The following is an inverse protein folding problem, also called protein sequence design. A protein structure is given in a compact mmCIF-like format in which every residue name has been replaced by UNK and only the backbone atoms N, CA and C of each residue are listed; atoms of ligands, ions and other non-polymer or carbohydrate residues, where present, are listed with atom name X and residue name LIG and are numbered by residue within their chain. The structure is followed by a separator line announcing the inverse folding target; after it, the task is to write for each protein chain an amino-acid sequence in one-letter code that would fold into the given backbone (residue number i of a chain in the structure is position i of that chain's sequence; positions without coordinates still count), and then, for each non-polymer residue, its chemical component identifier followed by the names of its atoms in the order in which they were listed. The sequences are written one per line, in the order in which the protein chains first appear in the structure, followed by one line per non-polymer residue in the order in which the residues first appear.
data_IF_026315665837
#
_entry.id   IF_026315665837
#
_cell.length_a   1.000
_cell.length_b   1.000
_cell.length_c   1.000
_cell.angle_alpha   90.00
_cell.angle_beta   90.00
_cell.angle_gamma   90.00
#
_symmetry.space_group_name_H-M   'P 1'
#
loop_
_entity.id
_entity.type
_entity.pdbx_description
1 polymer ?
#
# COMPACT_ATOMS: atom_id res chain seq x y z
N UNK A 1 7.42 -11.19 -16.26
CA UNK A 1 6.47 -11.52 -14.97
C UNK A 1 5.10 -10.31 -15.08
N UNK A 2 4.04 -11.17 -14.96
CA UNK A 2 3.15 -10.01 -14.65
C UNK A 2 2.71 -10.21 -13.51
N UNK A 3 2.49 -8.77 -12.90
CA UNK A 3 2.35 -8.50 -11.54
C UNK A 3 0.35 -8.23 -11.08
N UNK A 4 0.20 -9.23 -10.35
CA UNK A 4 -1.14 -9.38 -9.77
C UNK A 4 -1.38 -9.40 -8.40
N UNK A 5 -2.70 -8.92 -8.55
CA UNK A 5 -3.31 -8.74 -6.92
C UNK A 5 -3.54 -10.39 -6.42
N UNK A 6 -3.31 -11.20 -5.26
CA UNK A 6 -3.71 -11.83 -4.72
C UNK A 6 -4.12 -11.98 -3.69
N UNK A 7 -5.02 -12.90 -2.84
CA UNK A 7 -5.87 -12.96 -1.64
C UNK A 7 -5.20 -12.60 -0.41
N UNK A 8 -3.94 -13.44 -0.62
CA UNK A 8 -2.62 -13.53 0.36
C UNK A 8 -1.67 -11.92 0.98
N UNK A 9 -2.57 -10.93 -0.18
CA UNK A 9 -1.89 -9.53 0.05
C UNK A 9 -3.17 -8.41 0.66
N UNK A 10 -4.09 -9.21 1.43
CA UNK A 10 -5.33 -8.63 1.49
C UNK A 10 -5.07 -8.68 3.46
N UNK A 11 -5.44 -7.29 3.81
CA UNK A 11 -5.14 -7.10 5.19
C UNK A 11 -6.53 -7.49 6.18
N UNK A 12 -7.31 -7.54 5.49
CA UNK A 12 -9.11 -7.45 6.18
C UNK A 12 -9.37 -5.64 6.37
N UNK A 13 -8.64 -4.84 5.64
CA UNK A 13 -9.43 -3.25 5.87
C UNK A 13 -10.01 -3.83 4.56
N UNK A 14 -10.97 -3.55 3.97
CA UNK A 14 -11.84 -3.20 2.64
C UNK A 14 -11.55 -1.99 1.85
N UNK A 15 -11.33 -1.10 2.86
CA UNK A 15 -10.93 0.39 1.70
C UNK A 15 -9.62 0.67 1.48
N UNK A 16 -8.76 -0.48 2.08
CA UNK A 16 -7.36 -0.49 2.23
C UNK A 16 -6.78 -1.35 1.07
N UNK A 17 -7.71 -2.56 1.37
CA UNK A 17 -7.17 -3.96 0.11
C UNK A 17 -7.54 -3.40 -0.81
N UNK A 18 -8.40 -2.60 -1.42
CA UNK A 18 -9.16 -1.78 -2.63
C UNK A 18 -7.88 -0.72 -3.04
N UNK A 19 -7.43 0.17 -2.53
CA UNK A 19 -5.89 0.45 -2.52
C UNK A 19 -5.11 0.06 -3.26
N UNK A 20 -4.64 -1.25 -2.45
CA UNK A 20 -3.89 -2.07 -3.12
C UNK A 20 -4.28 -2.52 -4.09
N UNK A 21 -5.42 -3.27 -4.81
CA UNK A 21 -5.82 -3.80 -5.81
C UNK A 21 -5.50 -2.67 -6.98
N UNK A 22 -5.86 -1.08 -6.58
CA UNK A 22 -5.50 -0.22 -7.53
C UNK A 22 -4.15 0.08 -7.81
N UNK A 23 -3.47 0.04 -6.83
CA UNK A 23 -2.20 0.20 -7.12
C UNK A 23 -1.09 -0.64 -7.72
N UNK A 24 -1.80 -2.11 -7.45
CA UNK A 24 -0.99 -2.84 -8.47
C UNK A 24 -1.59 -3.28 -9.61
N UNK A 25 -2.55 -2.88 -9.75
CA UNK A 25 -2.82 -2.74 -11.17
C UNK A 25 -2.45 -1.63 -12.01
N UNK A 26 -2.06 -0.42 -11.77
CA UNK A 26 -1.37 0.63 -12.38
C UNK A 26 -0.21 0.53 -12.16
N UNK A 27 0.83 -0.06 -11.20
CA UNK A 27 2.21 -0.60 -11.47
C UNK A 27 2.12 -1.80 -12.62
N UNK A 28 1.27 -2.53 -12.64
CA UNK A 28 0.86 -3.07 -13.70
C UNK A 28 1.13 -2.54 -15.13
N UNK A 29 0.47 -1.89 -15.47
CA UNK A 29 -0.02 -1.09 -16.38
C UNK A 29 1.61 -0.28 -17.11
N UNK A 30 1.82 0.20 -15.70
CA UNK A 30 3.62 0.85 -16.14
C UNK A 30 4.07 -0.21 -16.87
N UNK A 31 4.73 -0.99 -15.81
CA UNK A 31 5.75 -2.01 -16.32
C UNK A 31 5.24 -2.63 -18.05
N UNK A 32 4.02 -2.91 -17.72
CA UNK A 32 3.60 -3.03 -19.62
C UNK A 32 3.81 -2.17 -20.59
N UNK A 33 3.78 -0.95 -20.03
CA UNK A 33 4.03 0.20 -20.90
C UNK A 33 5.22 0.00 -21.28
N UNK A 34 6.21 0.07 -20.35
CA UNK A 34 7.72 -0.14 -20.28
C UNK A 34 8.46 -1.20 -21.07
N UNK A 35 7.67 -2.52 -21.05
CA UNK A 35 8.12 -3.82 -21.75
C UNK A 35 8.04 -3.37 -23.12
N UNK A 36 6.84 -2.66 -23.73
CA UNK A 36 6.16 -2.45 -25.17
C UNK A 36 7.06 -1.32 -25.54
N UNK A 37 7.81 -0.85 -25.05
CA UNK A 37 8.25 0.84 -25.49
C UNK A 37 7.30 2.04 -25.81
N UNK A 38 6.20 1.92 -25.04
CA UNK A 38 4.96 3.19 -25.43
C UNK A 38 5.81 3.90 -24.04
N UNK A 39 6.65 4.71 -24.76
CA UNK A 39 6.78 5.85 -23.43
C UNK A 39 6.28 7.50 -23.32
N UNK A 40 5.32 7.44 -23.97
CA UNK A 40 3.77 8.55 -23.93
C UNK A 40 3.26 8.16 -22.41
N UNK A 41 2.75 6.57 -22.13
CA UNK A 41 2.35 6.61 -21.59
C UNK A 41 2.95 6.47 -19.69
N UNK A 42 4.10 6.71 -20.33
CA UNK A 42 5.10 6.65 -18.58
C UNK A 42 4.88 7.54 -17.80
N UNK A 43 4.62 8.85 -18.09
CA UNK A 43 4.70 10.59 -17.59
C UNK A 43 3.29 10.51 -16.64
N UNK A 44 2.23 10.08 -17.57
CA UNK A 44 0.87 10.16 -16.71
C UNK A 44 0.70 8.72 -15.43
N UNK A 45 1.30 7.88 -15.62
CA UNK A 45 0.94 6.69 -15.04
C UNK A 45 2.32 7.20 -13.45
N UNK A 46 3.10 7.64 -14.07
CA UNK A 46 4.10 8.03 -12.70
C UNK A 46 3.44 9.03 -11.76
N UNK A 47 2.43 10.40 -12.35
CA UNK A 47 1.70 11.47 -11.99
C UNK A 47 0.30 10.84 -10.97
N UNK A 48 -0.19 9.77 -11.88
CA UNK A 48 -1.19 9.46 -11.24
C UNK A 48 -0.44 8.10 -9.88
N UNK A 49 0.45 7.62 -9.99
CA UNK A 49 0.89 6.72 -8.80
C UNK A 49 1.22 7.89 -7.75
N UNK A 50 2.28 8.58 -7.62
CA UNK A 50 2.87 9.91 -7.53
C UNK A 50 1.62 10.24 -6.19
N UNK A 51 0.26 10.65 -6.65
CA UNK A 51 -0.83 11.09 -5.91
C UNK A 51 -1.38 9.87 -5.04
N UNK A 52 -1.39 8.76 -5.69
CA UNK A 52 -2.38 7.51 -5.21
C UNK A 52 -1.53 7.25 -3.94
N UNK A 53 -0.71 6.83 -4.37
CA UNK A 53 0.42 6.48 -2.98
C UNK A 53 0.13 7.45 -2.04
N UNK A 54 0.69 8.94 -2.15
CA UNK A 54 -0.18 10.27 -0.74
C UNK A 54 -1.38 9.96 -0.62
N UNK A 55 -2.19 9.86 -0.86
CA UNK A 55 -3.20 9.59 0.00
C UNK A 55 -3.24 8.08 -0.03
N UNK A 56 -3.12 6.95 -0.58
CA UNK A 56 -3.49 5.49 0.34
C UNK A 56 -2.26 5.67 1.73
N UNK A 57 -1.46 6.10 1.86
CA UNK A 57 -0.38 6.63 2.92
C UNK A 57 -1.04 7.35 4.51
N UNK A 58 -1.68 8.32 3.58
CA UNK A 58 -2.54 9.05 4.43
C UNK A 58 -3.72 8.65 5.08
N UNK A 59 -4.27 7.82 4.15
CA UNK A 59 -5.55 7.23 4.87
C UNK A 59 -5.04 5.77 5.77
N UNK A 60 -4.18 5.33 5.62
CA UNK A 60 -3.57 4.56 6.60
C UNK A 60 -2.92 5.01 8.16
N UNK A 61 -2.82 5.95 7.62
CA UNK A 61 -1.63 6.33 9.22
C UNK A 61 -2.88 6.98 9.85
N UNK A 62 -3.84 7.35 9.35
CA UNK A 62 -5.18 7.94 10.10
C UNK A 62 -5.88 6.48 10.36
N UNK A 63 -5.96 5.49 9.97
CA UNK A 63 -6.19 3.83 10.69
C UNK A 63 -5.46 3.93 11.74
N UNK A 64 -4.07 3.67 11.61
CA UNK A 64 -3.05 3.50 12.76
C UNK A 64 -3.02 4.49 13.68
N UNK A 65 -3.26 5.96 13.95
CA UNK A 65 -3.49 6.36 14.60
C UNK A 65 -4.50 6.59 15.41
N UNK A 66 -6.12 6.21 14.91
CA UNK A 66 -7.70 6.06 15.58
C UNK A 66 -7.26 4.92 16.07
N UNK A 67 -6.60 3.67 16.25
CA UNK A 67 -6.38 2.62 16.96
C UNK A 67 -5.07 2.40 17.99
N UNK A 68 -4.38 3.85 17.95
CA UNK A 68 -2.82 3.80 18.36
C UNK A 68 -1.81 2.52 18.24
N UNK A 69 -1.75 2.00 16.96
CA UNK A 69 -1.30 1.25 16.70
C UNK A 69 0.51 1.45 16.70
N UNK A 70 1.00 0.52 17.39
CA UNK A 70 2.51 0.98 18.06
C UNK A 70 3.54 0.86 17.11
N UNK A 71 3.48 0.51 16.11
CA UNK A 71 4.14 0.52 14.50
C UNK A 71 4.00 1.75 13.96
N UNK A 72 3.13 2.63 14.31
CA UNK A 72 3.22 3.80 13.00
C UNK A 72 4.33 4.45 12.96
N UNK A 73 5.03 4.87 14.13
CA UNK A 73 6.49 5.56 14.01
C UNK A 73 7.44 5.07 12.43
N UNK A 74 7.36 4.07 13.08
CA UNK A 74 8.34 3.03 11.66
C UNK A 74 7.79 2.81 10.49
N UNK A 75 6.18 2.60 10.21
CA UNK A 75 5.53 2.69 9.38
C UNK A 75 5.74 3.68 8.30
N UNK A 76 5.36 5.27 9.48
CA UNK A 76 5.46 6.61 9.12
C UNK A 76 6.90 6.59 8.30
N UNK A 77 7.89 6.32 8.70
CA UNK A 77 9.74 6.72 8.45
C UNK A 77 9.15 5.29 6.58
N UNK A 78 9.13 4.40 6.93
CA UNK A 78 9.15 3.89 5.07
C UNK A 78 7.76 4.71 4.10
N UNK A 79 6.90 5.21 4.55
CA UNK A 79 6.21 5.70 4.05
C UNK A 79 7.31 7.34 3.27
N UNK A 80 7.74 7.56 4.14
CA UNK A 80 8.35 8.80 3.76
C UNK A 80 9.50 8.41 2.71
N UNK A 81 10.73 7.47 3.16
CA UNK A 81 11.35 6.79 1.91
C UNK A 81 10.74 6.39 0.81
N UNK A 82 10.12 5.89 0.83
CA UNK A 82 9.05 4.91 -0.38
C UNK A 82 8.73 7.01 -1.06
N UNK A 83 8.27 7.81 -0.50
CA UNK A 83 7.90 9.50 -1.49
C UNK A 83 8.96 9.86 -1.96
N UNK A 84 10.26 9.83 -1.34
CA UNK A 84 11.49 10.45 -1.56
C UNK A 84 12.56 9.78 -2.93
N UNK A 85 12.44 8.29 -3.03
CA UNK A 85 12.86 7.69 -3.91
C UNK A 85 12.00 7.49 -4.84
N UNK A 86 10.73 7.61 -5.00
CA UNK A 86 9.73 7.71 -6.10
C UNK A 86 10.09 9.26 -6.58
N UNK A 87 9.77 9.92 -6.02
CA UNK A 87 10.06 11.69 -6.24
C UNK A 87 11.59 11.64 -7.04
N UNK A 88 12.35 11.08 -6.84
CA UNK A 88 14.16 11.13 -7.61
C UNK A 88 13.65 10.35 -8.69
N UNK A 89 12.82 9.26 -8.46
CA UNK A 89 12.69 8.39 -10.07
C UNK A 89 12.14 9.43 -11.33
N UNK A 90 11.20 9.96 -10.61
CA UNK A 90 9.95 10.88 -11.54
C UNK A 90 10.65 11.98 -12.22
N UNK A 91 11.37 12.07 -11.11
CA UNK A 91 12.47 13.69 -11.93
C UNK A 91 13.71 12.96 -12.58
N UNK A 92 14.25 12.16 -12.45
CA UNK A 92 15.38 11.40 -13.49
C UNK A 92 14.45 11.61 -15.13
N UNK A 93 13.03 10.65 -14.43
CA UNK A 93 12.34 10.83 -16.06
C UNK A 93 12.05 11.68 -16.81
N UNK A 94 11.78 12.55 -16.13
CA UNK A 94 11.35 13.90 -16.51
C UNK A 94 12.49 14.97 -17.22
N UNK A 95 13.73 14.86 -16.03
CA UNK A 95 15.08 15.17 -16.77
C UNK A 95 15.50 14.49 -18.21
N UNK A 96 15.70 13.53 -18.08
CA UNK A 96 16.51 12.42 -18.89
C UNK A 96 15.91 11.81 -19.92
N UNK A 97 14.61 11.71 -19.64
CA UNK A 97 13.95 10.74 -20.75
C UNK A 97 13.59 9.35 -19.92
N UNK A 98 13.40 8.22 -20.89
CA UNK A 98 13.54 6.72 -20.23
C UNK A 98 14.91 6.56 -20.54
N UNK A 99 15.79 5.89 -19.59
CA UNK A 99 16.78 5.41 -19.90
C UNK A 99 16.35 3.82 -19.55
N UNK A 100 17.11 2.79 -20.00
CA UNK A 100 17.26 1.28 -19.74
C UNK A 100 17.56 0.91 -18.03
N UNK A 101 18.17 1.77 -17.18
CA UNK A 101 18.78 2.02 -16.03
C UNK A 101 17.37 2.39 -15.29
N UNK A 102 16.86 3.00 -15.52
CA UNK A 102 15.55 4.19 -15.07
C UNK A 102 14.39 2.56 -15.47
N UNK A 103 14.51 2.17 -16.40
CA UNK A 103 13.08 1.37 -16.77
C UNK A 103 13.58 0.19 -15.91
N UNK A 104 14.58 -0.33 -15.37
CA UNK A 104 14.88 -1.49 -15.31
C UNK A 104 14.59 -1.26 -13.07
N UNK A 105 14.96 0.45 -12.81
CA UNK A 105 14.62 0.47 -11.64
C UNK A 105 13.10 1.09 -11.03
N UNK A 106 12.57 1.22 -12.39
CA UNK A 106 10.94 1.55 -11.58
C UNK A 106 10.39 -0.02 -12.10
N UNK A 107 11.01 -0.99 -12.60
CA UNK A 107 10.05 -2.39 -12.66
C UNK A 107 10.91 -3.27 -11.49
N UNK A 108 11.79 -3.35 -10.94
CA UNK A 108 11.86 -3.97 -9.57
C UNK A 108 11.72 -3.47 -8.41
N UNK A 109 12.00 -2.02 -8.08
CA UNK A 109 11.91 -1.13 -6.45
C UNK A 109 10.88 -1.26 -6.61
N UNK A 110 9.98 -0.33 -7.61
CA UNK A 110 8.43 0.04 -7.10
C UNK A 110 7.46 -1.23 -6.64
N UNK A 111 7.90 -2.26 -7.53
CA UNK A 111 6.60 -3.53 -7.37
C UNK A 111 7.34 -4.44 -6.28
N UNK A 112 8.65 -4.33 -6.24
CA UNK A 112 9.42 -4.95 -5.01
C UNK A 112 9.11 -4.59 -3.61
N UNK A 113 9.37 -3.10 -3.40
CA UNK A 113 9.13 -2.33 -2.06
C UNK A 113 7.52 -2.53 -2.02
N UNK A 114 6.38 -2.37 -2.67
CA UNK A 114 5.12 -2.89 -2.62
C UNK A 114 4.64 -3.45 -1.79
N UNK A 115 5.16 -4.76 -2.16
CA UNK A 115 4.87 -5.98 -2.17
C UNK A 115 5.53 -6.73 -0.99
N UNK A 116 6.55 -5.92 -0.76
CA UNK A 116 7.31 -6.50 0.96
C UNK A 116 6.65 -5.40 1.47
N UNK A 117 6.05 -4.21 1.68
CA UNK A 117 5.46 -3.12 2.27
C UNK A 117 3.98 -4.10 2.95
N UNK A 118 3.33 -4.37 2.24
CA UNK A 118 2.03 -4.81 2.17
C UNK A 118 2.41 -6.11 3.14
N UNK A 119 3.15 -7.01 2.90
CA UNK A 119 3.29 -7.87 3.29
C UNK A 119 3.89 -7.70 4.88
N UNK A 120 4.85 -7.30 5.05
CA UNK A 120 5.74 -7.32 6.39
C UNK A 120 4.97 -6.18 7.24
N UNK A 121 4.19 -5.10 6.86
CA UNK A 121 4.06 -4.25 7.63
C UNK A 121 2.52 -3.84 7.80
N UNK A 122 1.77 -4.05 6.10
CA UNK A 122 0.12 -3.45 6.36
C UNK A 122 -0.83 -4.92 7.54
N UNK A 123 -0.23 -6.04 6.34
CA UNK A 123 -0.88 -6.86 7.24
C UNK A 123 -0.39 -7.37 8.77
N UNK A 124 0.67 -6.51 8.75
CA UNK A 124 0.96 -6.80 10.39
C UNK A 124 0.03 -5.31 11.38
N UNK A 125 -0.75 -4.62 10.71
CA UNK A 125 -1.90 -3.63 11.14
C UNK A 125 -3.28 -4.02 10.69
N UNK A 126 -3.49 -4.95 9.69
CA UNK A 126 -4.33 -5.62 9.79
C UNK A 126 -4.51 -7.09 10.47
N UNK A 127 -3.41 -7.38 10.67
CA UNK A 127 -3.36 -8.69 12.37
C UNK A 127 -4.20 -7.54 13.74
N UNK A 128 -3.22 -6.22 14.11
CA UNK A 128 -3.85 -5.93 15.16
C UNK A 128 -4.81 -5.18 15.01
N UNK A 129 -5.46 -5.05 14.17
CA UNK A 129 -7.22 -4.47 14.04
C UNK A 129 -7.89 -5.44 14.00
N UNK A 130 -8.12 -6.82 13.84
CA UNK A 130 -8.30 -7.64 13.99
C UNK A 130 -8.57 -8.44 15.49
N UNK A 131 -7.42 -8.04 15.98
CA UNK A 131 -7.12 -8.73 16.96
C UNK A 131 -8.01 -7.78 18.07
N UNK A 132 -7.95 -6.69 18.04
CA UNK A 132 -8.63 -5.61 18.90
C UNK A 132 -9.96 -5.56 18.70
N UNK A 133 -10.76 -5.71 17.52
CA UNK A 133 -11.90 -6.21 17.25
C UNK A 133 -12.51 -7.16 17.82
N UNK A 134 -11.95 -8.57 18.15
CA UNK A 134 -12.40 -9.72 18.48
C UNK A 134 -12.20 -9.39 19.98
N UNK A 135 -11.04 -9.08 20.97
CA UNK A 135 -11.25 -8.25 21.94
C UNK A 135 -12.86 -7.50 22.80
N UNK A 136 -12.85 -6.41 21.72
CA UNK A 136 -14.18 -6.01 22.21
C UNK A 136 -15.44 -6.32 21.82
N UNK A 137 -15.35 -7.07 20.90
CA UNK A 137 -16.85 -8.27 21.05
C UNK A 137 -17.03 -9.17 22.40
N UNK A 138 -15.75 -9.66 22.65
CA UNK A 138 -15.55 -10.31 23.92
C UNK A 138 -16.43 -9.82 25.04
N UNK A 139 -15.63 -8.36 24.96
CA UNK A 139 -15.45 -7.46 26.30
C UNK A 139 -17.32 -7.47 26.38
N UNK A 140 -17.79 -7.09 25.27
CA UNK A 140 -18.92 -6.60 24.99
C UNK A 140 -20.02 -8.12 25.40
N UNK A 141 -19.84 -9.02 24.56
CA UNK A 141 -20.66 -10.30 25.25
C UNK A 141 -20.65 -10.73 26.38
N UNK A 142 -19.50 -10.78 27.17
CA UNK A 142 -19.58 -10.65 28.93
C UNK A 142 -19.97 -9.91 29.76
N UNK A 143 -20.14 -8.45 28.87
CA UNK A 143 -21.03 -6.93 29.59
C UNK A 143 -22.33 -7.28 29.40
N UNK A 144 -23.26 -8.01 28.31
CA UNK A 144 -24.67 -8.66 28.31
C UNK A 144 -25.11 -9.23 29.64
N UNK A 145 -25.95 -8.69 30.23
CA UNK A 145 -26.54 -9.15 31.39
C UNK A 145 -28.09 -10.68 30.59
N UNK A 146 -27.24 -11.85 30.85
CA UNK A 146 -28.10 -13.03 30.66
C UNK A 146 -29.48 -12.87 30.62
N UNK A 147 -30.25 -12.78 29.41
CA UNK A 147 -31.99 -13.20 29.48
C UNK A 147 -32.30 -14.53 29.89
N UNK A 148 -32.16 -14.67 31.69
CA UNK A 148 -32.14 -16.09 32.17
C UNK A 148 -32.73 -16.07 33.69
N UNK A 149 -32.94 -15.38 34.39
CA UNK A 149 -33.33 -14.86 35.65
C UNK A 149 -34.24 -14.29 35.88
N UNK A 150 -35.22 -14.98 36.14
CA UNK A 150 -36.71 -15.07 36.50
C UNK A 150 -37.28 -16.45 36.87
#
# INVERSE_FOLDING_TARGET
MTIQWTPDLAMGIASIDRQHQRMIQEIATLVRALNEGRTLAVGPALDFLDQYVLEHFSNEEMHMKRVLYPGIAVHRAAHAAFVEEFSFLKRSHREKGLSPALVLNLRTWLFGWLVNHIREMDMSLGRFLLQGKAQRSRLQAAASPSPGAR
#
